data_IF_264491864011
#
_entry.id   IF_264491864011
#
_cell.length_a   1.000
_cell.length_b   1.000
_cell.length_c   1.000
_cell.angle_alpha   90.00
_cell.angle_beta   90.00
_cell.angle_gamma   90.00
#
_symmetry.space_group_name_H-M   'P 1'
#
loop_
_entity.id
_entity.type
_entity.pdbx_description
1 polymer ?
#
# COMPACT_ATOMS: atom_id res chain seq x y z
N UNK A 1 12.58 3.43 5.57
CA UNK A 1 11.52 2.86 6.28
C UNK A 1 11.68 1.12 6.09
N UNK A 2 12.08 0.61 7.47
CA UNK A 2 12.37 -0.65 8.01
C UNK A 2 11.01 -1.51 7.26
N UNK A 3 10.43 -2.06 6.41
CA UNK A 3 9.62 -3.04 6.27
C UNK A 3 10.16 -4.20 7.28
N UNK A 4 9.28 -4.45 8.58
CA UNK A 4 8.96 -5.57 9.17
C UNK A 4 9.51 -6.93 8.30
N UNK A 5 10.87 -7.90 8.78
CA UNK A 5 10.62 -9.01 7.79
C UNK A 5 8.94 -9.92 7.71
N UNK A 6 8.77 -9.97 9.06
CA UNK A 6 7.29 -10.36 9.11
C UNK A 6 6.36 -9.71 8.61
N UNK A 7 5.55 -9.82 7.71
CA UNK A 7 4.49 -9.04 6.93
C UNK A 7 3.36 -8.78 7.58
N UNK A 8 2.96 -7.85 8.22
CA UNK A 8 1.58 -7.63 9.08
C UNK A 8 0.36 -8.39 8.47
N UNK A 9 -0.78 -8.04 9.41
CA UNK A 9 -2.10 -8.37 9.11
C UNK A 9 -2.99 -7.68 8.39
N UNK A 10 -3.47 -7.68 7.15
CA UNK A 10 -4.44 -6.86 6.74
C UNK A 10 -5.85 -6.89 7.25
N UNK A 11 -6.89 -6.18 7.38
CA UNK A 11 -7.91 -6.08 7.78
C UNK A 11 -8.51 -6.22 6.44
N UNK A 12 -9.61 -7.30 6.53
CA UNK A 12 -10.99 -7.38 5.43
C UNK A 12 -11.79 -6.09 5.61
N UNK A 13 -12.42 -4.98 3.90
CA UNK A 13 -13.71 -4.56 4.49
C UNK A 13 -14.71 -5.14 5.09
N UNK A 14 -14.88 -6.67 5.03
CA UNK A 14 -15.84 -7.06 6.42
C UNK A 14 -15.18 -7.13 7.15
N UNK A 15 -14.39 -7.87 8.02
CA UNK A 15 -14.13 -7.46 9.03
C UNK A 15 -14.00 -5.80 9.81
N UNK A 16 -13.28 -4.80 8.75
CA UNK A 16 -13.75 -3.51 9.35
C UNK A 16 -14.89 -3.01 9.31
N UNK A 17 -16.25 -3.62 8.57
CA UNK A 17 -17.39 -3.18 8.46
C UNK A 17 -18.07 -3.84 10.33
N UNK A 18 -17.86 -4.81 9.95
CA UNK A 18 -18.31 -5.85 11.69
C UNK A 18 -18.04 -4.86 13.05
N UNK A 19 -16.75 -4.55 12.99
CA UNK A 19 -16.11 -3.62 14.12
C UNK A 19 -16.50 -2.12 14.01
N UNK A 20 -17.70 -1.83 12.65
CA UNK A 20 -18.02 -0.39 12.87
C UNK A 20 -17.71 0.56 12.35
N UNK A 21 -16.15 0.10 11.81
CA UNK A 21 -15.01 1.45 11.01
C UNK A 21 -15.61 1.14 9.64
N UNK A 22 -15.43 2.11 9.31
CA UNK A 22 -15.23 2.51 7.93
C UNK A 22 -14.04 2.04 7.00
N UNK A 23 -14.33 1.62 5.42
CA UNK A 23 -12.77 1.11 5.01
C UNK A 23 -11.99 2.55 4.25
N UNK A 24 -11.10 2.79 4.67
CA UNK A 24 -10.25 4.03 4.63
C UNK A 24 -9.40 4.16 3.17
N UNK A 25 -9.95 5.43 2.72
CA UNK A 25 -9.42 5.98 1.41
C UNK A 25 -7.89 5.23 1.25
N UNK A 26 -7.48 5.24 -0.02
CA UNK A 26 -6.39 4.73 -0.30
C UNK A 26 -5.46 5.38 -0.01
N UNK A 27 -5.16 6.40 0.65
CA UNK A 27 -4.16 7.48 1.13
C UNK A 27 -3.58 6.76 2.71
N UNK A 28 -4.72 6.18 3.41
CA UNK A 28 -4.85 5.72 4.66
C UNK A 28 -4.34 4.08 4.66
N UNK A 29 -3.06 4.19 4.97
CA UNK A 29 -2.68 2.49 4.44
C UNK A 29 -3.31 1.57 5.68
N UNK A 30 -4.00 0.56 5.47
CA UNK A 30 -4.53 -0.42 6.19
C UNK A 30 -4.03 -1.01 7.51
N UNK A 31 -2.51 -1.42 7.18
CA UNK A 31 -1.37 -2.32 8.61
C UNK A 31 -1.85 -1.06 9.59
N UNK A 32 -1.68 -0.12 9.77
CA UNK A 32 -1.10 0.81 11.11
C UNK A 32 -2.66 1.23 11.28
N UNK A 33 -4.05 0.54 10.91
CA UNK A 33 -5.24 1.29 11.69
C UNK A 33 -5.72 0.74 13.49
N UNK A 34 -5.43 1.99 14.02
CA UNK A 34 -5.90 1.64 15.69
C UNK A 34 -6.95 1.10 15.99
N UNK A 35 -6.66 -0.02 16.35
CA UNK A 35 -8.06 -0.67 16.23
C UNK A 35 -7.39 -1.62 17.54
N UNK A 36 -8.01 -2.22 18.73
CA UNK A 36 -7.26 -2.95 19.59
C UNK A 36 -7.29 -4.50 19.24
N UNK A 37 -8.41 -4.82 18.46
CA UNK A 37 -8.05 -6.30 17.78
C UNK A 37 -7.26 -5.99 16.49
N UNK A 38 -6.75 -4.94 15.95
CA UNK A 38 -6.16 -4.60 14.52
C UNK A 38 -4.81 -4.80 14.80
N UNK A 39 -4.33 -4.40 15.89
CA UNK A 39 -3.64 -3.79 16.76
C UNK A 39 -3.09 -5.47 17.32
N UNK A 40 -3.54 -6.20 17.96
CA UNK A 40 -3.48 -7.35 18.45
C UNK A 40 -2.99 -8.39 17.28
N UNK A 41 -3.84 -7.92 16.18
CA UNK A 41 -3.72 -9.00 14.86
C UNK A 41 -2.00 -8.67 14.70
N UNK A 42 -1.84 -7.80 14.65
CA UNK A 42 0.10 -7.52 13.91
C UNK A 42 0.76 -8.75 14.37
N UNK A 43 0.54 -8.82 15.29
CA UNK A 43 1.66 -9.97 16.31
C UNK A 43 1.42 -11.66 15.77
N UNK A 44 0.44 -11.71 15.30
CA UNK A 44 -0.12 -13.24 14.36
C UNK A 44 0.95 -14.03 14.15
N UNK A 45 1.72 -13.05 12.61
CA UNK A 45 2.55 -13.71 12.09
C UNK A 45 3.85 -14.24 12.92
N UNK A 46 4.04 -13.61 13.91
CA UNK A 46 5.14 -14.02 14.43
C UNK A 46 4.47 -15.29 15.48
N UNK A 47 3.76 -15.18 16.29
CA UNK A 47 2.92 -15.93 17.49
C UNK A 47 2.11 -17.36 16.62
N UNK A 48 2.45 -17.39 15.09
CA UNK A 48 1.85 -18.33 14.50
C UNK A 48 3.42 -19.37 14.10
N UNK A 49 4.57 -18.65 13.52
CA UNK A 49 5.89 -18.90 13.63
C UNK A 49 6.53 -19.67 14.26
N UNK A 50 6.24 -19.06 15.83
CA UNK A 50 6.45 -19.63 17.25
C UNK A 50 5.99 -21.36 17.25
N UNK A 51 4.76 -21.40 17.02
CA UNK A 51 3.55 -22.49 17.40
C UNK A 51 2.56 -21.96 18.65
N UNK A 52 2.77 -20.52 18.78
CA UNK A 52 2.39 -20.06 19.98
C UNK A 52 0.77 -19.43 19.79
N UNK A 53 0.46 -19.18 18.59
CA UNK A 53 -0.76 -18.54 17.82
C UNK A 53 -2.12 -20.34 17.93
N UNK A 54 -3.42 -19.14 18.77
CA UNK A 54 -4.49 -20.69 18.52
C UNK A 54 -5.39 -20.71 17.33
N UNK A 55 -5.28 -21.60 17.19
CA UNK A 55 -6.35 -22.14 15.81
C UNK A 55 -7.70 -22.57 16.36
N UNK A 56 -8.55 -21.99 15.37
CA UNK A 56 -9.92 -22.39 15.46
C UNK A 56 -10.28 -23.76 14.64
N UNK A 57 -10.33 -24.58 15.27
CA UNK A 57 -9.93 -26.40 15.27
C UNK A 57 -11.83 -26.30 14.52
N UNK A 58 -12.96 -26.10 14.45
CA UNK A 58 -14.02 -25.86 14.05
C UNK A 58 -13.85 -25.33 12.19
N UNK A 59 -13.15 -24.66 12.13
CA UNK A 59 -12.86 -24.45 10.69
C UNK A 59 -11.65 -25.08 10.12
N UNK A 60 -12.12 -26.48 9.61
CA UNK A 60 -10.57 -27.20 9.48
C UNK A 60 -10.97 -27.36 7.69
N UNK A 61 -11.21 -26.63 6.88
CA UNK A 61 -10.53 -26.37 5.47
C UNK A 61 -9.74 -25.72 5.21
N UNK A 62 -8.96 -24.99 6.11
CA UNK A 62 -8.07 -23.96 6.26
C UNK A 62 -7.02 -23.61 7.62
N UNK A 63 -6.28 -23.50 7.54
CA UNK A 63 -5.15 -22.83 8.94
C UNK A 63 -6.19 -21.94 9.18
N UNK A 64 -7.00 -21.49 10.41
CA UNK A 64 -7.75 -20.11 10.75
C UNK A 64 -6.89 -20.23 12.46
N UNK A 65 -6.36 -18.63 12.69
CA UNK A 65 -6.04 -18.76 14.07
C UNK A 65 -7.09 -17.59 14.58
N UNK A 66 -7.40 -17.28 16.13
CA UNK A 66 -7.97 -16.75 16.66
C UNK A 66 -7.45 -15.30 16.65
N UNK A 67 -7.67 -14.12 16.95
CA UNK A 67 -7.51 -12.94 17.33
C UNK A 67 -8.35 -12.68 18.90
N UNK A 68 -7.86 -12.43 19.77
CA UNK A 68 -8.82 -12.33 21.20
C UNK A 68 -8.13 -10.88 21.96
N UNK A 69 -8.73 -9.93 21.87
CA UNK A 69 -8.63 -9.50 23.08
C UNK A 69 -10.03 -8.23 23.59
N UNK A 70 -9.80 -8.40 24.71
CA UNK A 70 -10.69 -8.21 25.54
C UNK A 70 -11.83 -8.54 25.23
N UNK A 71 -13.06 -7.96 24.30
CA UNK A 71 -14.59 -7.98 24.12
C UNK A 71 -14.08 -8.38 22.87
N UNK A 72 -13.17 -8.36 21.97
CA UNK A 72 -13.16 -8.77 20.97
C UNK A 72 -12.72 -9.83 20.04
N UNK A 73 -12.97 -10.24 19.12
CA UNK A 73 -12.66 -11.56 18.61
C UNK A 73 -12.59 -11.05 17.14
N UNK A 74 -11.34 -11.69 16.77
CA UNK A 74 -11.65 -12.18 15.24
C UNK A 74 -11.10 -13.46 14.86
N UNK A 75 -11.01 -13.83 13.39
CA UNK A 75 -10.67 -15.02 12.40
C UNK A 75 -9.45 -14.66 11.64
N UNK A 76 -8.35 -14.86 11.79
CA UNK A 76 -7.37 -14.66 10.81
C UNK A 76 -6.60 -15.45 10.32
N UNK A 77 -6.12 -15.59 9.18
CA UNK A 77 -5.68 -16.64 7.92
C UNK A 77 -4.15 -16.08 7.57
N UNK A 78 -2.76 -17.09 7.01
CA UNK A 78 -2.45 -16.67 5.97
C UNK A 78 -2.79 -17.39 4.93
N UNK A 79 -2.99 -16.18 3.97
CA UNK A 79 -3.14 -16.88 2.65
C UNK A 79 -2.19 -18.18 1.59
N UNK A 80 -2.56 -18.67 1.15
CA UNK A 80 -1.90 -19.61 0.05
C UNK A 80 -1.83 -18.83 -1.20
N UNK A 81 -0.90 -19.25 -2.63
CA UNK A 81 -0.83 -19.12 -3.44
C UNK A 81 -2.02 -19.38 -4.30
N UNK A 82 -2.74 -20.23 -4.07
CA UNK A 82 -4.18 -21.13 -4.73
C UNK A 82 -5.21 -20.20 -3.93
N UNK A 83 -5.03 -19.13 -3.12
CA UNK A 83 -6.05 -18.34 -2.57
C UNK A 83 -6.35 -16.93 -2.98
N UNK A 84 -6.00 -16.87 -4.00
CA UNK A 84 -5.45 -15.77 -5.07
C UNK A 84 -4.92 -15.78 -6.58
N UNK A 85 -6.31 -14.77 -7.27
CA UNK A 85 -6.18 -14.88 -8.81
C UNK A 85 -4.40 -14.03 -8.81
N UNK A 86 -4.11 -12.93 -7.87
CA UNK A 86 -2.96 -12.74 -7.81
C UNK A 86 -1.58 -12.68 -6.84
N UNK A 87 -1.03 -13.60 -7.28
CA UNK A 87 0.05 -14.21 -5.59
C UNK A 87 1.18 -12.94 -5.92
N UNK A 88 1.69 -12.94 -7.22
CA UNK A 88 2.98 -11.64 -7.02
C UNK A 88 2.82 -10.43 -6.28
N UNK A 89 1.22 -9.95 -6.30
CA UNK A 89 0.94 -8.37 -5.04
C UNK A 89 1.31 -8.80 -4.13
N UNK A 90 0.72 -9.94 -3.64
CA UNK A 90 0.74 -10.43 -1.80
C UNK A 90 2.27 -10.69 -1.69
N UNK A 91 2.82 -11.45 -2.83
CA UNK A 91 4.50 -11.57 -2.67
C UNK A 91 5.12 -10.15 -2.40
N UNK A 92 4.88 -9.34 -3.18
CA UNK A 92 6.05 -8.24 -3.44
C UNK A 92 5.18 -7.20 -1.91
N UNK A 93 4.53 -7.12 -1.75
CA UNK A 93 4.16 -6.60 -0.59
C UNK A 93 4.04 -7.52 0.66
N UNK A 94 4.48 -8.59 1.15
CA UNK A 94 4.57 -9.37 2.13
C UNK A 94 3.14 -9.56 2.75
N UNK A 95 2.34 -9.35 2.36
CA UNK A 95 0.74 -9.23 2.61
C UNK A 95 -0.31 -10.68 2.64
N UNK A 96 0.60 -11.62 3.03
CA UNK A 96 -0.16 -13.27 3.24
C UNK A 96 -0.81 -13.50 4.07
N UNK A 97 -0.71 -12.12 5.25
CA UNK A 97 -1.90 -12.68 6.41
C UNK A 97 -3.16 -11.23 6.50
N UNK A 98 -4.34 -11.94 7.07
CA UNK A 98 -5.53 -11.65 6.50
C UNK A 98 -6.17 -11.20 8.23
N UNK A 99 -6.96 -10.53 8.27
CA UNK A 99 -7.70 -10.65 9.53
C UNK A 99 -9.15 -10.54 9.03
N UNK A 100 -9.99 -11.59 8.45
CA UNK A 100 -10.85 -11.96 7.67
C UNK A 100 -12.48 -11.46 8.05
N UNK A 101 -12.93 -12.03 9.44
CA UNK A 101 -13.80 -11.70 9.93
C UNK A 101 -13.81 -10.94 11.42
N UNK A 102 -14.80 -10.60 12.30
CA UNK A 102 -14.65 -9.60 13.31
C UNK A 102 -15.51 -9.72 14.25
N UNK A 103 -16.00 -9.37 15.49
CA UNK A 103 -16.48 -9.51 16.53
C UNK A 103 -16.75 -9.17 17.76
N UNK A 104 -17.59 -9.51 18.26
CA UNK A 104 -17.75 -9.90 19.82
C UNK A 104 -17.93 -11.12 20.78
N UNK A 105 -17.09 -10.79 21.92
CA UNK A 105 -17.63 -12.05 22.67
C UNK A 105 -19.60 -11.19 23.27
N UNK A 106 -19.86 -12.25 22.91
CA UNK A 106 -21.19 -11.81 24.00
C UNK A 106 -21.41 -12.70 25.60
N UNK A 107 -21.79 -12.31 26.42
CA UNK A 107 -22.18 -13.21 27.83
C UNK A 107 -22.70 -14.35 27.67
N UNK A 108 -23.78 -14.58 26.72
CA UNK A 108 -24.57 -15.84 26.68
C UNK A 108 -23.25 -16.38 25.71
N UNK A 109 -22.96 -17.83 25.75
CA UNK A 109 -22.64 -18.67 25.31
C UNK A 109 -23.15 -19.49 24.32
N UNK A 110 -23.98 -19.21 23.49
CA UNK A 110 -25.08 -19.71 22.78
C UNK A 110 -24.91 -19.05 21.38
N UNK A 111 -24.28 -17.49 21.89
CA UNK A 111 -23.53 -16.37 20.86
C UNK A 111 -22.28 -16.50 20.92
N UNK A 112 -21.14 -17.06 20.86
CA UNK A 112 -20.44 -16.75 20.93
C UNK A 112 -19.67 -16.62 19.58
N UNK A 113 -18.84 -15.86 19.24
CA UNK A 113 -18.13 -15.43 17.63
C UNK A 113 -17.86 -16.11 16.92
N UNK A 114 -16.88 -17.46 17.53
CA UNK A 114 -16.37 -18.73 17.08
C UNK A 114 -17.53 -19.82 16.61
N UNK A 115 -18.49 -20.09 17.32
CA UNK A 115 -19.59 -20.58 17.10
C UNK A 115 -20.23 -20.47 15.70
N UNK A 116 -20.02 -18.52 16.42
CA UNK A 116 -21.49 -18.27 15.38
C UNK A 116 -20.51 -18.07 13.33
N UNK A 117 -19.04 -17.79 13.36
CA UNK A 117 -18.10 -18.07 12.37
C UNK A 117 -18.74 -19.45 11.50
N UNK A 118 -18.52 -20.32 12.68
CA UNK A 118 -18.70 -22.05 12.02
C UNK A 118 -20.03 -22.17 11.34
N UNK A 119 -20.64 -21.87 12.29
CA UNK A 119 -22.28 -21.75 11.90
C UNK A 119 -22.28 -21.27 10.36
N UNK A 120 -21.58 -20.33 10.05
CA UNK A 120 -21.67 -19.42 9.21
C UNK A 120 -20.94 -20.84 7.75
N UNK A 121 -19.73 -21.13 8.33
CA UNK A 121 -18.91 -21.40 7.42
C UNK A 121 -19.43 -22.89 6.80
N UNK A 122 -20.37 -23.40 7.92
CA UNK A 122 -20.94 -24.83 7.49
C UNK A 122 -22.08 -24.74 6.64
N UNK A 123 -22.96 -22.98 6.97
CA UNK A 123 -23.96 -22.84 5.66
C UNK A 123 -23.51 -22.44 4.39
N UNK A 124 -22.31 -22.15 3.96
CA UNK A 124 -21.45 -22.09 2.76
C UNK A 124 -21.48 -23.39 2.12
N UNK A 125 -21.02 -24.26 3.06
CA UNK A 125 -20.38 -25.37 2.83
C UNK A 125 -21.96 -26.18 1.87
N UNK A 126 -22.83 -26.09 3.03
CA UNK A 126 -24.48 -26.70 2.25
C UNK A 126 -24.25 -26.07 1.07
N UNK A 127 -24.74 -24.67 1.19
CA UNK A 127 -25.05 -24.15 -0.47
C UNK A 127 -24.00 -24.61 -1.19
N UNK A 128 -22.91 -24.41 -1.53
CA UNK A 128 -21.97 -25.34 -2.24
C UNK A 128 -22.18 -26.73 -3.04
N UNK A 129 -22.35 -27.61 -1.63
CA UNK A 129 -22.78 -29.08 -2.04
C UNK A 129 -24.27 -28.80 -2.64
N UNK A 130 -24.88 -28.27 -2.53
CA UNK A 130 -26.61 -28.21 -3.20
C UNK A 130 -26.14 -27.97 -4.72
N UNK A 131 -25.34 -26.73 -5.04
CA UNK A 131 -25.33 -26.20 -5.97
C UNK A 131 -24.15 -26.97 -7.11
N UNK A 132 -23.50 -27.52 -6.78
CA UNK A 132 -22.51 -28.41 -7.07
C UNK A 132 -22.68 -30.33 -7.72
N UNK A 133 -24.08 -30.68 -6.71
CA UNK A 133 -24.17 -31.95 -6.85
C UNK A 133 -23.07 -33.11 -5.81
N UNK A 134 -22.47 -32.68 -5.05
CA UNK A 134 -21.58 -33.21 -4.68
C UNK A 134 -22.06 -33.85 -3.34
N UNK A 135 -22.04 -35.07 -3.15
CA UNK A 135 -21.82 -36.03 -2.35
C UNK A 135 -20.74 -35.70 -0.68
N UNK A 136 -21.27 -35.41 0.07
CA UNK A 136 -19.90 -35.27 1.26
C UNK A 136 -18.92 -35.30 1.45
N UNK A 137 -18.62 -33.83 1.11
CA UNK A 137 -16.76 -33.59 1.12
C UNK A 137 -16.61 -33.70 2.44
N UNK A 138 -15.48 -34.48 2.56
CA UNK A 138 -14.95 -34.59 4.05
C UNK A 138 -15.10 -33.64 5.46
N UNK A 139 -14.69 -32.36 4.44
CA UNK A 139 -14.63 -31.31 5.49
C UNK A 139 -16.08 -30.49 5.12
N UNK A 140 -16.58 -30.64 6.55
CA UNK A 140 -18.20 -30.08 6.55
C UNK A 140 -18.35 -28.78 6.73
N UNK A 141 -17.03 -27.56 6.47
CA UNK A 141 -17.15 -26.11 6.69
C UNK A 141 -16.68 -25.52 5.04
N UNK A 142 -16.63 -24.32 4.82
CA UNK A 142 -16.28 -23.90 3.58
C UNK A 142 -15.78 -22.21 4.29
N UNK A 143 -14.76 -21.75 3.96
CA UNK A 143 -14.17 -20.59 4.47
C UNK A 143 -14.28 -19.71 3.21
N UNK A 144 -14.34 -20.10 1.85
CA UNK A 144 -13.83 -19.81 0.94
C UNK A 144 -14.39 -17.64 0.87
N UNK A 145 -15.63 -17.80 1.47
CA UNK A 145 -16.46 -16.57 1.52
C UNK A 145 -15.93 -15.41 2.49
N UNK A 146 -15.01 -15.87 3.59
CA UNK A 146 -14.16 -15.20 4.45
C UNK A 146 -13.14 -14.37 4.14
N UNK A 147 -12.52 -15.05 2.54
CA UNK A 147 -11.43 -14.53 3.05
C UNK A 147 -11.29 -13.69 1.70
N UNK A 148 -9.87 -12.43 1.62
CA UNK A 148 -10.00 -11.46 0.89
C UNK A 148 -10.78 -11.39 0.03
N UNK A 149 -11.81 -10.44 -0.23
CA UNK A 149 -12.74 -10.50 -1.55
C UNK A 149 -11.77 -9.43 -2.58
N UNK A 150 -12.19 -9.39 -3.75
CA UNK A 150 -11.68 -8.65 -4.81
C UNK A 150 -11.71 -7.00 -4.73
N UNK A 151 -12.50 -6.63 -3.58
CA UNK A 151 -12.57 -4.99 -3.21
C UNK A 151 -11.68 -4.99 -2.38
N UNK A 152 -11.07 -5.47 -1.71
CA UNK A 152 -9.53 -6.15 -0.35
C UNK A 152 -8.47 -5.63 -1.35
N UNK A 153 -8.34 -6.88 -2.59
CA UNK A 153 -7.18 -6.66 -3.47
C UNK A 153 -7.13 -5.14 -4.45
N UNK A 154 -8.61 -4.68 -4.55
CA UNK A 154 -8.38 -3.42 -5.37
C UNK A 154 -7.87 -2.68 -4.28
N UNK A 155 -8.09 -2.78 -3.26
CA UNK A 155 -7.78 -1.33 -2.34
C UNK A 155 -5.93 -1.90 -2.20
N UNK A 156 -5.51 -2.90 -2.07
CA UNK A 156 -4.15 -2.96 -1.87
C UNK A 156 -3.15 -2.30 -2.72
N UNK A 157 -3.93 -3.13 -4.23
CA UNK A 157 -3.23 -2.07 -5.46
C UNK A 157 -3.08 -0.78 -5.11
N UNK A 158 -4.37 0.06 -4.82
CA UNK A 158 -4.69 1.36 -4.88
C UNK A 158 -3.64 2.12 -3.61
N UNK A 159 -3.69 1.28 -2.61
CA UNK A 159 -2.50 1.84 -1.80
C UNK A 159 -1.24 1.67 -1.89
N UNK A 160 -0.52 0.70 -2.60
CA UNK A 160 0.91 0.81 -3.22
C UNK A 160 1.04 1.59 -4.37
N UNK A 161 -0.17 2.09 -5.02
CA UNK A 161 0.33 2.97 -5.91
C UNK A 161 0.28 4.23 -5.84
N UNK A 162 -0.80 4.71 -4.85
CA UNK A 162 -0.72 5.85 -4.02
C UNK A 162 0.81 6.12 -3.35
N UNK A 163 1.58 5.09 -2.69
CA UNK A 163 2.82 5.02 -1.80
C UNK A 163 3.76 5.42 -2.84
N UNK A 164 3.32 4.54 -4.07
CA UNK A 164 4.77 4.61 -5.23
C UNK A 164 4.67 6.48 -5.62
N UNK A 165 3.23 6.91 -5.91
CA UNK A 165 3.14 8.05 -6.36
C UNK A 165 3.38 9.20 -5.20
N UNK A 166 3.10 8.97 -4.19
CA UNK A 166 3.84 10.07 -3.01
C UNK A 166 5.22 10.09 -2.69
N UNK A 167 5.88 8.65 -3.06
CA UNK A 167 7.24 9.17 -2.53
C UNK A 167 8.04 9.00 -3.83
N UNK A 168 7.69 9.49 -4.68
CA UNK A 168 8.39 9.79 -6.19
C UNK A 168 7.85 11.91 -5.84
N UNK A 169 6.87 11.99 -5.91
CA UNK A 169 6.76 13.47 -5.39
C UNK A 169 7.13 14.02 -4.37
N UNK A 170 7.47 13.59 -3.23
CA UNK A 170 8.24 13.54 -2.20
C UNK A 170 10.05 13.49 -2.33
N UNK A 171 10.35 12.89 -2.95
CA UNK A 171 11.88 12.71 -3.98
C UNK A 171 12.04 13.59 -4.63
N UNK A 172 11.01 13.84 -5.69
CA UNK A 172 11.12 14.92 -6.63
C UNK A 172 10.97 16.47 -6.16
N UNK A 173 10.54 16.78 -5.45
CA UNK A 173 10.53 18.06 -4.37
C UNK A 173 11.58 18.44 -4.00
N UNK A 174 11.65 17.35 -2.89
CA UNK A 174 13.14 16.88 -2.46
C UNK A 174 14.66 17.21 -3.34
N UNK A 175 14.45 17.11 -4.22
CA UNK A 175 15.56 17.33 -5.51
C UNK A 175 15.67 18.71 -5.84
N UNK A 176 14.07 18.92 -6.24
CA UNK A 176 14.47 20.56 -6.52
C UNK A 176 14.06 21.68 -5.74
N UNK A 177 14.16 20.84 -4.26
CA UNK A 177 14.42 22.23 -3.03
C UNK A 177 16.09 22.39 -2.93
N UNK A 178 16.65 20.83 -2.70
CA UNK A 178 18.41 20.85 -2.79
C UNK A 178 19.00 21.14 -3.97
N UNK A 179 18.18 21.64 -4.70
CA UNK A 179 18.72 22.32 -5.98
C UNK A 179 18.53 23.88 -5.85
N UNK A 180 17.66 24.20 -5.26
CA UNK A 180 17.23 25.57 -5.24
C UNK A 180 17.94 26.27 -3.58
N UNK A 181 18.25 25.47 -2.93
CA UNK A 181 19.05 25.95 -1.90
C UNK A 181 20.66 25.90 -2.33
N UNK A 182 21.16 24.68 -3.22
CA UNK A 182 22.60 24.65 -3.44
C UNK A 182 23.33 25.28 -4.49
N UNK A 183 22.02 25.55 -5.75
CA UNK A 183 22.28 26.18 -6.91
C UNK A 183 23.30 24.64 -7.82
N UNK A 184 23.13 23.41 -7.17
CA UNK A 184 23.51 22.37 -7.78
C UNK A 184 22.84 21.39 -8.54
N UNK A 185 23.17 20.52 -9.60
CA UNK A 185 22.48 19.45 -10.14
C UNK A 185 22.73 18.57 -9.30
N UNK A 186 20.98 17.96 -8.54
CA UNK A 186 21.04 16.94 -7.51
C UNK A 186 20.75 15.95 -8.20
N UNK A 187 21.07 14.46 -7.38
CA UNK A 187 20.47 13.35 -7.80
C UNK A 187 20.31 12.21 -7.03
N UNK A 188 19.09 11.49 -7.20
CA UNK A 188 18.72 10.55 -6.26
C UNK A 188 18.16 9.42 -7.89
N UNK A 189 18.46 7.95 -7.34
CA UNK A 189 18.01 6.61 -7.49
C UNK A 189 16.55 6.32 -7.35
N UNK A 190 16.00 6.55 -8.06
CA UNK A 190 14.20 5.80 -8.22
C UNK A 190 13.75 4.69 -8.77
N UNK A 191 13.50 3.53 -8.70
CA UNK A 191 13.07 2.61 -8.59
C UNK A 191 14.28 2.28 -10.25
N UNK A 192 15.60 2.41 -9.86
CA UNK A 192 16.84 1.47 -10.46
C UNK A 192 16.84 2.85 -11.86
N UNK A 193 16.14 3.69 -11.72
CA UNK A 193 16.42 4.94 -12.79
C UNK A 193 17.22 6.17 -12.10
N UNK A 194 17.95 6.93 -13.11
CA UNK A 194 18.24 8.22 -11.84
C UNK A 194 17.73 9.55 -12.72
N UNK A 195 17.12 9.83 -11.33
CA UNK A 195 16.39 11.40 -11.59
C UNK A 195 17.13 12.35 -10.94
N UNK A 196 17.28 13.54 -11.83
CA UNK A 196 18.43 15.09 -11.61
C UNK A 196 17.36 15.89 -11.88
N UNK A 197 17.09 17.11 -10.37
CA UNK A 197 17.03 18.03 -10.67
C UNK A 197 18.07 19.60 -10.89
N UNK A 198 17.84 20.51 -11.57
CA UNK A 198 19.02 21.54 -11.71
C UNK A 198 17.41 22.47 -11.60
N UNK A 199 17.83 23.44 -10.60
CA UNK A 199 17.18 25.07 -10.65
C UNK A 199 18.40 25.93 -10.57
N UNK A 200 18.31 26.77 -11.77
CA UNK A 200 18.95 28.22 -11.95
C UNK A 200 18.43 29.86 -12.35
N UNK A 201 18.38 30.81 -11.65
CA UNK A 201 18.06 31.83 -11.36
C UNK A 201 18.87 32.46 -13.17
N UNK A 202 18.00 33.10 -14.01
CA UNK A 202 18.39 33.34 -15.36
C UNK A 202 17.26 34.54 -15.67
N UNK A 203 17.76 36.00 -16.12
CA UNK A 203 16.93 36.71 -16.27
C UNK A 203 15.90 36.71 -15.49
N UNK A 204 15.89 37.25 -14.26
CA UNK A 204 14.47 37.50 -13.53
C UNK A 204 13.84 36.11 -13.32
N UNK A 205 13.46 34.88 -13.54
CA UNK A 205 13.24 33.98 -13.65
C UNK A 205 14.02 32.74 -12.84
N UNK A 206 13.71 32.01 -12.70
CA UNK A 206 13.99 30.27 -12.29
C UNK A 206 13.77 29.44 -13.19
N UNK A 207 14.45 28.68 -13.71
CA UNK A 207 14.30 27.64 -14.65
C UNK A 207 14.67 26.11 -13.94
N UNK A 208 13.80 25.60 -13.83
CA UNK A 208 13.67 23.84 -13.86
C UNK A 208 14.11 22.93 -14.61
N UNK A 209 15.44 22.31 -14.41
CA UNK A 209 15.58 21.13 -15.61
C UNK A 209 14.89 19.70 -14.76
N UNK A 210 14.56 19.09 -15.94
CA UNK A 210 14.43 17.43 -14.88
C UNK A 210 14.80 16.96 -15.55
N UNK A 211 15.64 15.84 -15.04
CA UNK A 211 16.66 14.99 -16.64
C UNK A 211 16.47 13.28 -15.70
N UNK A 212 15.68 12.28 -16.80
CA UNK A 212 15.70 11.18 -16.39
C UNK A 212 16.22 10.22 -17.30
N UNK A 213 17.53 9.45 -16.31
CA UNK A 213 17.76 8.36 -16.87
C UNK A 213 17.08 7.07 -17.41
N UNK A 214 17.22 6.47 -18.05
CA UNK A 214 16.98 5.14 -18.74
C UNK A 214 15.47 5.12 -19.49
N UNK A 215 15.17 3.78 -19.32
CA UNK A 215 13.65 3.48 -19.98
C UNK A 215 12.46 3.74 -18.40
N UNK A 216 12.68 5.22 -18.40
CA UNK A 216 11.69 5.34 -17.34
C UNK A 216 9.88 5.31 -17.87
N UNK A 217 9.35 4.31 -17.27
CA UNK A 217 7.70 4.17 -17.23
C UNK A 217 7.27 5.68 -17.67
N UNK A 218 6.54 5.56 -19.14
CA UNK A 218 5.75 7.01 -19.28
C UNK A 218 4.79 7.40 -17.60
N UNK A 219 4.10 6.42 -17.35
CA UNK A 219 3.24 6.80 -16.47
C UNK A 219 4.11 7.38 -14.63
N UNK A 220 5.52 6.89 -14.56
CA UNK A 220 6.38 7.73 -13.40
C UNK A 220 6.64 8.95 -13.73
N UNK A 221 7.27 8.91 -15.23
CA UNK A 221 7.44 10.38 -16.09
C UNK A 221 6.64 11.69 -15.32
N UNK A 222 5.30 11.15 -15.60
CA UNK A 222 3.94 11.58 -15.50
C UNK A 222 4.02 12.33 -14.27
N UNK A 223 4.09 11.14 -13.46
CA UNK A 223 3.94 11.66 -11.76
C UNK A 223 5.14 12.50 -11.46
N UNK A 224 6.77 12.29 -11.84
CA UNK A 224 7.89 12.75 -11.82
C UNK A 224 7.65 14.78 -12.06
N UNK A 225 6.92 14.90 -13.05
CA UNK A 225 6.62 15.95 -13.64
C UNK A 225 5.52 16.89 -13.02
N UNK A 226 4.23 16.18 -13.10
CA UNK A 226 3.34 16.32 -11.93
C UNK A 226 3.50 16.32 -10.73
N UNK A 227 4.89 16.32 -9.97
CA UNK A 227 5.00 16.87 -8.89
C UNK A 227 5.39 18.57 -8.69
N UNK A 228 5.63 18.60 -9.58
CA UNK A 228 6.14 20.59 -9.05
C UNK A 228 4.50 21.20 -8.91
N UNK A 229 4.49 21.73 -7.79
CA UNK A 229 3.56 23.11 -7.66
C UNK A 229 3.47 23.72 -8.68
N UNK A 230 2.16 24.29 -9.26
CA UNK A 230 1.87 25.46 -9.78
C UNK A 230 2.38 25.16 -11.31
N UNK A 231 3.07 24.38 -11.37
CA UNK A 231 3.25 23.68 -13.08
C UNK A 231 2.37 23.46 -14.14
N UNK A 232 1.86 23.28 -15.06
CA UNK A 232 0.52 22.98 -16.37
C UNK A 232 2.03 21.82 -16.61
N UNK A 233 0.82 20.99 -17.30
CA UNK A 233 1.75 19.47 -17.88
C UNK A 233 2.03 20.23 -19.40
N UNK A 234 1.22 21.31 -19.64
CA UNK A 234 1.68 22.24 -20.71
C UNK A 234 3.26 22.45 -20.98
N UNK A 235 3.13 23.40 -19.63
CA UNK A 235 4.74 24.24 -19.57
C UNK A 235 5.69 23.32 -19.66
N UNK A 236 6.16 22.42 -19.44
CA UNK A 236 7.17 21.52 -19.73
C UNK A 236 7.60 21.19 -21.26
N UNK A 237 8.81 21.45 -21.46
CA UNK A 237 9.42 21.47 -22.63
C UNK A 237 10.07 20.44 -22.74
N UNK A 238 10.48 19.50 -23.77
CA UNK A 238 11.92 18.62 -23.90
C UNK A 238 12.95 19.02 -24.82
N UNK A 239 13.71 19.26 -24.17
CA UNK A 239 15.30 19.33 -24.49
C UNK A 239 16.36 18.78 -25.35
N UNK A 240 16.17 18.32 -26.40
CA UNK A 240 17.38 17.35 -26.69
C UNK A 240 18.68 17.93 -26.89
N UNK A 241 18.84 18.89 -26.80
CA UNK A 241 20.23 19.46 -26.71
C UNK A 241 20.63 19.95 -25.10
N UNK A 242 19.92 19.40 -24.08
CA UNK A 242 20.14 19.92 -22.93
C UNK A 242 19.40 21.66 -22.50
N UNK A 243 19.63 21.35 -21.04
CA UNK A 243 19.36 23.29 -20.46
C UNK A 243 19.63 23.47 -19.41
N UNK A 244 20.03 24.47 -19.31
CA UNK A 244 20.79 24.62 -18.01
C UNK A 244 22.19 24.74 -17.02
N UNK A 245 22.84 24.22 -18.59
CA UNK A 245 24.11 23.59 -18.60
C UNK A 245 24.21 22.25 -17.88
N UNK A 246 23.13 21.52 -18.24
CA UNK A 246 22.67 19.63 -18.30
C UNK A 246 23.06 19.15 -19.82
N UNK A 247 23.71 19.08 -20.05
CA UNK A 247 24.20 18.08 -21.10
C UNK A 247 23.37 16.80 -20.84
N UNK A 248 22.42 16.34 -22.26
CA UNK A 248 21.80 14.71 -21.91
C UNK A 248 22.95 13.64 -22.33
N UNK A 249 22.82 12.86 -21.52
CA UNK A 249 23.76 11.91 -22.13
C UNK A 249 23.00 10.92 -22.78
N UNK A 250 23.70 9.62 -23.50
CA UNK A 250 22.79 8.26 -23.78
C UNK A 250 22.09 8.29 -22.97
N UNK A 251 21.19 7.64 -23.33
CA UNK A 251 19.51 7.56 -22.72
C UNK A 251 18.97 7.90 -21.21
N UNK A 252 19.40 9.83 -21.37
CA UNK A 252 19.04 10.74 -20.85
C UNK A 252 17.80 11.74 -21.65
N UNK A 253 16.39 12.07 -20.73
CA UNK A 253 15.45 12.88 -21.23
C UNK A 253 15.83 14.01 -20.67
N UNK A 254 15.17 15.64 -20.97
CA UNK A 254 15.34 16.13 -20.38
C UNK A 254 14.33 16.83 -20.12
N UNK A 255 13.53 17.67 -19.63
CA UNK A 255 12.49 18.41 -19.94
C UNK A 255 12.77 19.77 -18.84
N UNK A 256 12.42 20.72 -19.17
CA UNK A 256 12.75 22.20 -18.64
C UNK A 256 11.38 23.19 -18.54
N UNK A 257 10.88 23.32 -17.62
CA UNK A 257 9.89 24.70 -17.01
C UNK A 257 10.86 25.74 -16.72
N UNK A 258 9.62 27.19 -16.52
CA UNK A 258 10.18 28.18 -15.60
C UNK A 258 9.15 27.58 -14.55
N UNK A 259 9.75 27.79 -13.36
CA UNK A 259 9.85 27.63 -11.89
C UNK A 259 8.97 28.73 -11.28
N UNK A 260 7.57 28.91 -10.89
CA UNK A 260 7.30 30.01 -10.75
C UNK A 260 7.47 30.75 -9.37
N UNK A 261 7.60 31.49 -8.23
CA UNK A 261 8.29 31.63 -7.03
C UNK A 261 7.36 30.81 -6.35
N UNK A 262 5.80 31.09 -6.64
CA UNK A 262 5.29 30.54 -5.42
C UNK A 262 5.39 28.45 -5.47
N UNK A 263 5.49 27.85 -6.36
CA UNK A 263 6.32 27.09 -6.56
C UNK A 263 7.39 26.65 -5.51
N UNK A 264 8.53 27.40 -5.76
CA UNK A 264 9.58 27.46 -5.12
C UNK A 264 9.11 27.99 -3.12
N UNK A 265 8.36 28.81 -3.15
CA UNK A 265 7.82 28.43 -1.78
C UNK A 265 6.92 28.07 -1.14
N UNK A 266 6.32 26.92 -1.84
CA UNK A 266 5.71 25.59 -1.62
C UNK A 266 6.78 24.85 -0.95
N UNK A 267 7.72 24.80 -2.11
CA UNK A 267 8.87 23.65 -1.68
C UNK A 267 9.74 23.79 -0.80
N UNK A 268 9.83 24.91 -0.90
CA UNK A 268 10.96 25.45 0.63
C UNK A 268 10.68 25.29 1.48
N UNK A 269 9.06 25.51 2.30
CA UNK A 269 8.23 25.72 3.30
C UNK A 269 8.29 24.55 3.69
N UNK A 270 7.79 23.27 2.31
CA UNK A 270 7.95 21.78 2.53
C UNK A 270 9.04 21.29 3.30
N UNK A 271 10.25 21.67 3.32
CA UNK A 271 11.57 21.00 3.88
C UNK A 271 12.22 21.93 4.72
N UNK A 272 12.41 23.68 4.57
CA UNK A 272 13.12 23.93 5.60
C UNK A 272 13.30 24.14 6.97
N UNK A 273 11.81 23.25 7.36
CA UNK A 273 12.27 22.74 8.91
C UNK A 273 12.60 21.65 9.08
N UNK A 274 13.30 21.10 8.35
CA UNK A 274 13.45 19.60 8.25
C UNK A 274 15.21 19.64 8.48
N UNK A 275 15.73 20.84 8.97
CA UNK A 275 17.24 21.26 8.50
C UNK A 275 17.92 22.12 9.54
N UNK A 276 16.59 22.43 10.48
CA UNK A 276 16.89 23.43 11.44
C UNK A 276 16.83 22.60 13.33
#
# INVERSE_FOLDING_TARGET
MTVSESGGVRPTKKCLSEIGMAFPVVNQPLLPISHPLIEKAQRLPAEAEAGGAEPILALNDRAWFKVKIAVHRGAATKLKPEDTEDPKLLQQENAWWWICAAGERKADSKSDFYKAIEAEASRAHKKIAAETGGGADAKKVSTQHLLPQEIDYKRLRGEIAFQVSDGIRRLTRRLIYMSLTSGNIVTAELTGHLLKACVRAADQEAYLAIVAEGFIDPNILAVVLDSVPDVSAEDWQVEPGGAMGVTPAYGQIVYSTVIPPSSQAKIIALFGDEES
#
